data_IF_541907572879
#
_entry.id   IF_541907572879
#
_cell.length_a   1.000
_cell.length_b   1.000
_cell.length_c   1.000
_cell.angle_alpha   90.00
_cell.angle_beta   90.00
_cell.angle_gamma   90.00
#
_symmetry.space_group_name_H-M   'P 1'
#
loop_
_entity.id
_entity.type
_entity.pdbx_description
1 polymer ?
#
# COMPACT_ATOMS: atom_id res chain seq x y z
N UNK A 1 -0.52 13.88 6.40
CA UNK A 1 -1.25 12.90 6.81
C UNK A 1 -1.49 11.66 6.05
N UNK A 2 -1.13 10.69 7.21
CA UNK A 2 -0.37 9.62 6.11
C UNK A 2 -1.67 8.34 6.43
N UNK A 3 -1.70 7.07 5.62
CA UNK A 3 -2.30 5.97 6.16
C UNK A 3 -1.42 5.13 6.73
N UNK A 4 -1.98 4.19 7.56
CA UNK A 4 -1.57 3.63 8.75
C UNK A 4 -2.26 2.34 8.63
N UNK A 5 -1.40 0.83 8.37
CA UNK A 5 -2.02 -0.14 9.06
C UNK A 5 -1.51 -0.79 9.85
N UNK A 6 -2.17 -1.12 11.38
CA UNK A 6 -1.11 -1.88 12.00
C UNK A 6 -1.94 -2.80 12.25
N UNK A 7 -1.11 -3.95 12.41
CA UNK A 7 -1.65 -5.50 12.59
C UNK A 7 -1.24 -5.89 13.60
N UNK A 8 -0.82 -7.22 14.27
CA UNK A 8 0.07 -7.95 15.16
C UNK A 8 1.60 -8.01 14.91
N UNK A 9 1.64 -8.78 13.24
CA UNK A 9 2.96 -8.91 12.93
C UNK A 9 3.47 -8.63 11.81
N UNK A 10 2.91 -7.08 11.68
CA UNK A 10 2.60 -6.41 10.07
C UNK A 10 2.15 -5.13 10.54
N UNK A 11 2.83 -3.68 9.99
CA UNK A 11 2.32 -2.79 9.93
C UNK A 11 3.04 -2.03 8.66
N UNK A 12 2.26 -0.86 8.33
CA UNK A 12 2.46 -0.17 6.77
C UNK A 12 2.17 1.21 6.94
N UNK A 13 2.89 1.97 7.06
CA UNK A 13 2.97 3.78 6.69
C UNK A 13 3.52 4.23 5.84
N UNK A 14 2.13 5.21 4.99
CA UNK A 14 1.93 5.48 3.43
C UNK A 14 2.34 6.74 3.56
N UNK A 15 2.69 7.75 2.87
CA UNK A 15 2.64 9.20 2.91
C UNK A 15 3.25 9.30 1.62
N UNK A 16 1.96 10.21 1.10
CA UNK A 16 1.50 10.80 -0.34
C UNK A 16 2.03 12.25 -0.64
N UNK A 17 3.16 12.64 -1.04
CA UNK A 17 3.16 13.73 -1.96
C UNK A 17 2.77 13.86 -4.08
N UNK A 18 2.12 14.39 -3.81
CA UNK A 18 1.19 14.76 -5.42
C UNK A 18 2.23 16.00 -5.64
N UNK A 19 3.11 16.07 -6.94
CA UNK A 19 3.19 17.03 -7.74
C UNK A 19 2.64 17.93 -8.67
N UNK A 20 1.38 18.69 -7.96
CA UNK A 20 0.73 19.76 -8.87
C UNK A 20 1.17 20.42 -9.95
N UNK A 21 2.33 20.87 -10.36
CA UNK A 21 2.84 20.79 -11.64
C UNK A 21 2.78 20.01 -12.81
N UNK A 22 3.19 18.71 -12.03
CA UNK A 22 3.85 17.37 -13.12
C UNK A 22 2.54 16.62 -12.94
N UNK A 23 1.18 17.04 -13.48
CA UNK A 23 0.13 16.35 -12.85
C UNK A 23 -0.23 15.35 -14.43
N UNK A 24 0.09 16.49 -15.11
CA UNK A 24 -0.28 15.65 -16.72
C UNK A 24 1.11 15.13 -17.14
N UNK A 25 2.20 14.55 -16.17
CA UNK A 25 2.95 13.69 -16.86
C UNK A 25 2.46 12.21 -15.64
N UNK A 26 3.30 10.97 -16.18
CA UNK A 26 3.16 10.12 -15.30
C UNK A 26 4.34 10.68 -14.13
N UNK A 27 4.57 9.48 -13.16
CA UNK A 27 4.86 9.70 -12.09
C UNK A 27 4.97 10.92 -11.03
N UNK A 28 3.59 12.08 -11.31
CA UNK A 28 3.44 12.84 -10.29
C UNK A 28 3.18 13.14 -9.21
N UNK A 29 3.52 11.86 -8.59
CA UNK A 29 3.60 11.71 -7.02
C UNK A 29 4.88 10.93 -6.76
N UNK A 30 5.11 11.06 -5.29
CA UNK A 30 6.26 10.38 -4.54
C UNK A 30 5.42 9.60 -3.27
N UNK A 31 5.14 8.08 -3.14
CA UNK A 31 5.01 7.54 -2.11
C UNK A 31 5.78 6.91 -1.38
N UNK A 32 5.94 7.75 -0.15
CA UNK A 32 7.18 7.29 1.21
C UNK A 32 6.18 5.78 1.93
N UNK A 33 7.05 5.08 1.79
CA UNK A 33 6.57 3.58 2.72
C UNK A 33 7.79 3.28 3.70
N UNK A 34 7.05 2.95 4.72
CA UNK A 34 7.99 2.57 5.80
C UNK A 34 7.16 0.87 6.09
N UNK A 35 7.83 0.32 6.29
CA UNK A 35 6.64 -1.50 7.08
C UNK A 35 7.82 -2.43 7.79
N UNK A 36 7.00 -3.08 8.48
CA UNK A 36 7.40 -4.11 9.60
C UNK A 36 7.09 -5.20 9.07
N UNK A 37 7.83 -6.21 8.98
CA UNK A 37 7.03 -7.55 8.79
C UNK A 37 7.76 -8.78 9.45
N UNK A 38 7.29 -9.37 10.86
CA UNK A 38 7.86 -10.07 11.66
C UNK A 38 9.22 -9.20 12.74
N UNK A 39 10.06 -9.57 12.26
CA UNK A 39 11.19 -8.87 12.95
C UNK A 39 11.92 -8.42 11.45
N UNK A 40 11.86 -8.27 10.63
CA UNK A 40 12.04 -7.34 9.36
C UNK A 40 11.58 -6.09 9.31
N UNK A 41 12.31 -5.12 9.09
CA UNK A 41 11.80 -3.91 8.47
C UNK A 41 12.58 -2.80 7.18
N UNK A 42 11.87 -1.90 6.66
CA UNK A 42 12.44 -1.38 5.44
C UNK A 42 11.67 -0.25 5.02
N UNK A 43 12.33 0.65 4.55
CA UNK A 43 11.40 2.04 3.81
C UNK A 43 12.08 2.47 2.34
N UNK A 44 11.09 2.87 1.94
CA UNK A 44 11.65 3.26 0.24
C UNK A 44 10.37 4.26 -0.09
N UNK A 45 11.26 4.71 -1.45
CA UNK A 45 10.28 5.95 -1.90
C UNK A 45 9.66 5.35 -3.09
N UNK A 46 8.63 5.68 -3.69
CA UNK A 46 7.91 4.47 -4.95
C UNK A 46 7.39 5.89 -5.64
N UNK A 47 7.85 6.01 -6.87
CA UNK A 47 7.57 6.91 -8.16
C UNK A 47 5.80 6.14 -8.75
N UNK A 48 5.01 7.32 -8.66
CA UNK A 48 3.45 6.86 -9.01
C UNK A 48 2.93 7.63 -10.02
N UNK A 49 2.24 7.54 -10.61
CA UNK A 49 0.86 8.18 -10.80
C UNK A 49 -0.58 8.20 -9.55
N UNK A 50 -0.67 9.63 -9.41
CA UNK A 50 -1.73 9.49 -8.62
C UNK A 50 -2.87 8.78 -8.63
N UNK A 51 -2.97 8.88 -10.19
CA UNK A 51 -4.55 8.16 -10.51
C UNK A 51 -4.17 6.76 -10.33
N UNK A 52 -3.17 5.69 -10.08
CA UNK A 52 -2.76 4.88 -9.96
C UNK A 52 -3.15 4.37 -8.21
N UNK A 53 -2.19 5.79 -7.04
CA UNK A 53 -2.99 5.26 -5.94
C UNK A 53 -4.46 5.59 -5.61
N UNK A 54 -4.93 6.25 -6.43
CA UNK A 54 -6.57 6.37 -6.19
C UNK A 54 -7.36 5.16 -6.51
N UNK A 55 -6.31 4.92 -8.06
CA UNK A 55 -7.41 3.16 -8.19
C UNK A 55 -7.04 1.81 -7.06
N UNK A 56 -5.74 2.13 -6.85
CA UNK A 56 -5.51 0.68 -5.32
C UNK A 56 -6.36 1.35 -4.50
N UNK A 57 -6.78 2.66 -3.95
CA UNK A 57 -7.40 2.91 -2.66
C UNK A 57 -8.94 2.40 -2.71
N UNK A 58 -9.20 2.52 -4.19
CA UNK A 58 -11.29 2.06 -5.15
C UNK A 58 -10.57 0.56 -4.43
N UNK A 59 -10.07 -0.39 -5.14
CA UNK A 59 -10.31 -1.20 -5.23
C UNK A 59 -9.87 -2.39 -3.84
N UNK A 60 -9.15 -1.78 -2.95
CA UNK A 60 -8.55 -1.60 -1.15
C UNK A 60 -10.13 -1.72 -0.66
N UNK A 61 -11.08 -0.52 -0.92
CA UNK A 61 -12.40 -0.33 -0.53
C UNK A 61 -13.11 -1.17 -0.22
N UNK A 62 -13.04 -1.50 -1.93
CA UNK A 62 -13.84 -2.87 -2.74
C UNK A 62 -14.09 -4.26 -1.35
N UNK A 63 -11.84 -4.47 -1.78
CA UNK A 63 -11.68 -5.79 -0.80
C UNK A 63 -12.10 -5.85 0.44
N UNK A 64 -11.94 -4.44 1.43
CA UNK A 64 -12.67 -4.15 2.47
C UNK A 64 -14.32 -4.48 2.89
N UNK A 65 -15.11 -4.36 1.48
CA UNK A 65 -16.90 -4.08 1.61
C UNK A 65 -17.25 -5.32 1.77
N UNK A 66 -16.51 -5.94 0.00
CA UNK A 66 -17.16 -7.42 -0.28
C UNK A 66 -15.93 -8.78 0.08
N UNK A 67 -15.32 -8.39 0.86
CA UNK A 67 -13.96 -9.38 0.97
C UNK A 67 -13.27 -10.32 -0.44
N UNK A 68 -13.60 -9.49 -1.24
CA UNK A 68 -13.41 -10.86 -2.82
C UNK A 68 -12.22 -9.90 -3.51
N UNK A 69 -11.55 -10.28 -3.98
CA UNK A 69 -10.65 -9.47 -5.16
C UNK A 69 -9.63 -9.07 -4.27
N UNK A 70 -8.42 -8.52 -5.16
CA UNK A 70 -6.99 -7.72 -4.74
C UNK A 70 -7.03 -6.42 -5.41
N UNK A 71 -5.92 -5.74 -4.66
CA UNK A 71 -6.00 -4.48 -5.05
C UNK A 71 -4.22 -4.44 -4.35
N UNK A 72 -3.69 -3.65 -5.73
CA UNK A 72 -2.25 -3.56 -5.64
C UNK A 72 -1.53 -2.14 -5.91
N UNK A 73 -0.51 -1.61 -5.38
CA UNK A 73 0.06 -0.60 -5.31
C UNK A 73 1.35 -0.83 -6.00
N UNK A 74 1.96 -0.42 -7.72
CA UNK A 74 3.47 -0.85 -8.03
C UNK A 74 3.84 0.22 -8.82
N UNK A 75 5.27 0.35 -8.20
CA UNK A 75 6.08 1.30 -9.34
C UNK A 75 5.66 1.35 -10.84
N UNK A 76 5.46 2.29 -11.70
CA UNK A 76 5.57 1.77 -13.45
C UNK A 76 6.85 1.31 -14.07
N UNK A 77 7.79 2.03 -13.42
CA UNK A 77 9.23 1.94 -14.42
C UNK A 77 10.40 1.04 -13.26
N UNK A 78 9.98 -0.20 -11.97
CA UNK A 78 10.47 -0.69 -11.03
C UNK A 78 10.36 -1.52 -10.92
N UNK A 79 10.68 -2.20 -9.38
CA UNK A 79 10.29 -3.77 -9.19
C UNK A 79 9.25 -3.85 -7.92
N UNK A 80 9.26 -2.45 -7.75
CA UNK A 80 8.14 -2.75 -5.70
C UNK A 80 6.83 -2.18 -6.00
N UNK A 81 6.52 -3.28 -5.42
CA UNK A 81 4.90 -3.74 -4.94
C UNK A 81 4.48 -4.07 -4.04
N UNK A 82 3.14 -3.35 -3.69
CA UNK A 82 2.81 -4.11 -2.05
C UNK A 82 1.07 -4.56 -3.13
N UNK A 83 0.59 -5.77 -2.60
CA UNK A 83 -0.72 -6.37 -2.96
C UNK A 83 -0.91 -6.71 -1.96
N UNK A 84 -2.63 -6.57 -1.55
CA UNK A 84 -3.04 -7.53 -0.68
C UNK A 84 -4.39 -7.99 -1.92
N UNK A 85 -5.18 -9.75 -0.63
CA UNK A 85 -6.33 -10.19 -1.61
C UNK A 85 -6.48 -10.65 -0.23
N UNK A 86 -7.99 -11.21 -0.29
CA UNK A 86 -8.32 -12.15 0.65
C UNK A 86 -8.75 -13.25 0.27
N UNK A 87 -8.73 -14.72 1.53
CA UNK A 87 -9.08 -15.37 1.42
C UNK A 87 -10.48 -15.71 1.97
N UNK A 88 -11.14 -17.29 1.67
CA UNK A 88 -12.67 -17.47 1.92
C UNK A 88 -13.12 -17.49 3.31
N UNK A 89 -11.56 -17.42 4.50
CA UNK A 89 -11.98 -17.62 5.94
C UNK A 89 -11.63 -16.15 6.58
N UNK A 90 -12.01 -14.68 5.28
CA UNK A 90 -12.18 -13.62 5.81
C UNK A 90 -10.28 -13.06 5.97
N UNK A 91 -9.26 -13.72 6.22
CA UNK A 91 -8.37 -13.00 6.30
C UNK A 91 -7.53 -12.33 5.10
N UNK A 92 -6.89 -11.09 5.49
CA UNK A 92 -6.40 -10.26 4.37
C UNK A 92 -4.90 -10.71 4.34
N UNK A 93 -4.44 -10.90 3.05
CA UNK A 93 -2.98 -11.29 2.97
C UNK A 93 -2.43 -10.17 2.16
N UNK A 94 -0.85 -9.73 2.57
CA UNK A 94 -0.08 -9.04 2.37
C UNK A 94 1.08 -9.33 1.88
N UNK A 95 1.15 -8.96 0.61
CA UNK A 95 2.51 -9.44 -0.27
C UNK A 95 3.12 -8.34 -0.95
N UNK A 96 4.60 -8.80 -0.95
CA UNK A 96 4.89 -7.30 -1.70
C UNK A 96 6.67 -7.61 -1.70
N UNK A 97 7.88 -6.49 -2.62
CA UNK A 97 8.80 -6.10 -2.58
C UNK A 97 8.99 -4.58 -2.24
N UNK A 98 9.65 -4.08 -1.67
CA UNK A 98 10.44 -3.08 -1.50
C UNK A 98 11.75 -3.51 -1.52
N UNK A 99 12.39 -2.22 -2.06
CA UNK A 99 14.26 -1.69 -2.10
C UNK A 99 14.50 -0.08 -2.16
N UNK A 100 15.68 -0.98 -1.60
CA UNK A 100 16.17 0.88 -1.26
C UNK A 100 17.55 0.51 -1.50
N UNK A 101 18.72 1.31 -1.96
CA UNK A 101 20.17 1.48 -1.81
C UNK A 101 20.71 0.09 -1.93
N UNK A 102 20.28 -1.10 -2.86
CA UNK A 102 20.63 -1.96 -3.73
C UNK A 102 19.92 -3.28 -2.31
N UNK A 103 19.40 -3.18 -1.53
CA UNK A 103 18.45 -3.70 -0.80
C UNK A 103 17.55 -3.92 -1.05
N UNK A 104 17.07 -5.22 -0.96
CA UNK A 104 15.41 -5.53 -1.20
C UNK A 104 14.86 -6.56 0.47
N UNK A 105 13.30 -6.24 0.38
CA UNK A 105 12.97 -7.15 1.88
C UNK A 105 11.18 -7.84 0.26
N UNK A 106 11.51 -8.58 0.67
CA UNK A 106 10.24 -9.42 0.35
C UNK A 106 9.30 -9.66 1.64
N UNK A 107 8.26 -9.51 1.40
CA UNK A 107 7.31 -9.57 2.36
C UNK A 107 6.11 -10.78 2.10
N UNK A 108 5.55 -11.30 3.20
CA UNK A 108 4.17 -11.64 2.79
C UNK A 108 3.75 -12.08 4.56
N UNK A 109 2.35 -11.57 4.37
CA UNK A 109 2.18 -11.62 5.98
C UNK A 109 0.15 -11.93 6.00
N UNK A 110 -0.28 -12.64 7.28
CA UNK A 110 -2.22 -12.00 6.80
C UNK A 110 -2.08 -12.02 8.11
N UNK A 111 -3.71 -10.88 8.15
CA UNK A 111 -3.80 -10.94 9.26
C UNK A 111 -5.36 -10.51 9.23
N UNK A 112 -6.45 -10.09 10.28
CA UNK A 112 -7.95 -10.42 9.95
C UNK A 112 -8.46 -9.34 9.59
N UNK A 113 -9.64 -9.26 8.88
CA UNK A 113 -10.14 -7.70 7.82
C UNK A 113 -10.53 -6.94 8.73
N UNK A 114 -10.52 -6.79 10.14
CA UNK A 114 -10.86 -6.07 10.80
C UNK A 114 -9.70 -4.89 10.99
N UNK A 115 -8.25 -5.77 10.98
CA UNK A 115 -7.27 -4.07 10.79
C UNK A 115 -7.69 -3.46 9.27
N UNK A 116 -8.08 -4.03 8.45
CA UNK A 116 -8.20 -3.18 6.90
C UNK A 116 -9.30 -2.19 7.12
N UNK A 117 -10.24 -1.61 7.95
CA UNK A 117 -11.41 -0.96 8.02
C UNK A 117 -10.18 0.54 8.54
N UNK A 118 -9.10 1.02 9.57
CA UNK A 118 -8.74 2.16 9.74
C UNK A 118 -7.86 2.63 9.10
N UNK A 119 -7.15 1.36 8.56
CA UNK A 119 -6.39 1.96 7.06
C UNK A 119 -6.95 2.21 5.74
N UNK A 120 -8.28 1.78 5.75
CA UNK A 120 -8.51 2.20 4.41
C UNK A 120 -9.40 3.81 4.74
N UNK A 121 -9.52 3.80 6.16
CA UNK A 121 -10.34 5.08 6.71
C UNK A 121 -8.80 5.96 6.50
N UNK A 122 -8.20 6.25 6.94
CA UNK A 122 -6.84 6.70 6.77
C UNK A 122 -6.62 7.20 5.38
N UNK A 123 -6.26 6.32 4.38
CA UNK A 123 -5.86 6.74 2.72
C UNK A 123 -6.89 7.12 2.49
N UNK A 124 -8.59 7.62 2.68
CA UNK A 124 -9.57 7.99 2.67
C UNK A 124 -9.41 9.56 2.60
N UNK A 125 -8.72 9.46 3.53
CA UNK A 125 -8.68 11.26 4.36
C UNK A 125 -7.30 11.83 3.48
N UNK A 126 -6.33 10.90 3.10
CA UNK A 126 -5.29 11.54 2.43
C UNK A 126 -5.63 11.94 0.90
N UNK A 127 -6.91 11.10 0.30
CA UNK A 127 -7.28 11.47 -0.77
C UNK A 127 -8.49 12.40 -1.17
N UNK A 128 -8.64 13.66 0.43
CA UNK A 128 -9.98 14.07 0.35
C UNK A 128 -9.50 15.33 0.68
#
# INVERSE_FOLDING_TARGET
>A
MMGKLEASSFSLLLKLKVFHSDIQYPTNAVLEIALHSGDFSGSTLMDIDIKEFKRFFCKLNDLYETLHGSAAIAEPYGKQMIQFSSDPSGHIHVTGMICNGGQSLQFENSFDQTFLKPFVSSLKEILS
#
